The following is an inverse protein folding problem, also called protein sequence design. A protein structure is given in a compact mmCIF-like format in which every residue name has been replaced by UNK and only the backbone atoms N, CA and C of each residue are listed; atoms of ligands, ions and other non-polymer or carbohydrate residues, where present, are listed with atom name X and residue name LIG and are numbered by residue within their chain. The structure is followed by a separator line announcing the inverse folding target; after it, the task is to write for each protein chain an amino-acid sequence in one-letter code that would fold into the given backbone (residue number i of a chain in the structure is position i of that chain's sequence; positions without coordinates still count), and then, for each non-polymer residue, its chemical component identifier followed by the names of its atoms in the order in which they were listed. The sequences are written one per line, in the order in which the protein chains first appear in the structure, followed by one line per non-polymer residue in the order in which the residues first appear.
data_IF_888405698665
#
_entry.id   IF_888405698665
#
_cell.length_a   1.000
_cell.length_b   1.000
_cell.length_c   1.000
_cell.angle_alpha   90.00
_cell.angle_beta   90.00
_cell.angle_gamma   90.00
#
_symmetry.space_group_name_H-M   'P 1'
#
loop_
_entity.id
_entity.type
_entity.pdbx_description
1 polymer ?
#
# COMPACT_ATOMS: atom_id res chain seq x y z
N UNK A 1 9.69 -20.97 -0.97
CA UNK A 1 8.90 -21.53 0.62
C UNK A 1 7.75 -20.39 0.43
N UNK A 2 6.55 -21.04 0.46
CA UNK A 2 5.36 -20.19 1.00
C UNK A 2 5.05 -20.74 2.46
N UNK A 3 3.98 -19.95 3.03
CA UNK A 3 3.43 -20.01 4.31
C UNK A 3 3.75 -21.71 5.04
N UNK A 4 2.69 -21.90 4.22
CA UNK A 4 2.44 -23.52 4.25
C UNK A 4 3.39 -24.71 4.23
N UNK A 5 4.45 -24.36 3.91
CA UNK A 5 5.87 -24.85 3.84
C UNK A 5 6.74 -24.50 5.04
N UNK A 6 6.69 -23.18 5.47
CA UNK A 6 7.28 -23.06 6.60
C UNK A 6 6.37 -23.43 7.89
N UNK A 7 5.47 -23.05 8.00
CA UNK A 7 4.80 -24.18 9.16
C UNK A 7 4.94 -25.66 9.11
N UNK A 8 4.48 -25.97 8.29
CA UNK A 8 4.99 -27.64 8.14
C UNK A 8 6.65 -27.66 8.24
N UNK A 9 7.72 -27.29 8.33
CA UNK A 9 8.80 -27.28 8.19
C UNK A 9 9.25 -26.97 10.06
N UNK A 10 8.43 -25.86 10.28
CA UNK A 10 8.52 -25.44 11.58
C UNK A 10 7.89 -26.64 13.15
N UNK A 11 7.05 -26.65 12.29
CA UNK A 11 6.16 -27.99 13.17
C UNK A 11 6.97 -29.20 13.04
N UNK A 12 7.72 -29.44 11.86
CA UNK A 12 8.41 -30.85 12.25
C UNK A 12 9.36 -30.62 12.93
N UNK A 13 10.34 -29.61 13.07
CA UNK A 13 11.52 -29.56 13.83
C UNK A 13 10.93 -29.68 15.13
N UNK A 14 9.77 -28.35 15.65
CA UNK A 14 9.29 -28.79 16.88
C UNK A 14 9.10 -30.10 17.43
N UNK A 15 8.70 -30.98 16.91
CA UNK A 15 8.46 -32.26 16.99
C UNK A 15 9.46 -33.12 17.41
N UNK A 16 10.79 -33.00 16.62
CA UNK A 16 11.92 -33.00 16.93
C UNK A 16 12.50 -33.23 17.54
N UNK A 17 12.13 -31.55 18.51
CA UNK A 17 13.00 -30.88 19.40
C UNK A 17 11.93 -31.82 20.93
N UNK A 18 11.61 -32.24 20.36
CA UNK A 18 10.15 -32.93 21.90
C UNK A 18 11.00 -33.95 21.31
N UNK A 19 11.30 -34.53 21.02
CA UNK A 19 12.20 -36.09 21.12
C UNK A 19 13.87 -36.13 21.66
N UNK A 20 14.12 -34.84 22.28
CA UNK A 20 15.66 -34.56 22.90
C UNK A 20 15.86 -34.98 24.07
N UNK A 21 16.48 -34.92 24.78
CA UNK A 21 16.79 -34.83 26.23
C UNK A 21 16.13 -33.51 27.05
N UNK A 22 15.97 -33.66 27.63
CA UNK A 22 15.10 -32.49 28.54
C UNK A 22 16.28 -31.12 29.07
N UNK A 23 17.49 -31.72 29.02
CA UNK A 23 18.69 -30.78 29.20
C UNK A 23 18.54 -29.43 27.87
N UNK A 24 18.50 -30.48 26.77
CA UNK A 24 18.95 -29.48 25.84
C UNK A 24 17.37 -29.18 24.92
N UNK A 25 16.13 -29.86 25.46
CA UNK A 25 14.87 -29.44 24.74
C UNK A 25 14.82 -28.35 24.76
N UNK A 26 14.64 -27.46 26.16
CA UNK A 26 14.31 -26.47 26.62
C UNK A 26 14.68 -25.45 26.01
N UNK A 27 16.27 -24.84 25.56
CA UNK A 27 16.56 -23.79 24.56
C UNK A 27 15.98 -23.62 23.63
N UNK A 28 15.83 -25.02 22.99
CA UNK A 28 15.64 -25.41 21.34
C UNK A 28 14.22 -24.80 21.47
N UNK A 29 13.34 -25.24 22.52
CA UNK A 29 11.97 -24.78 22.62
C UNK A 29 11.87 -23.72 22.65
N UNK A 30 12.39 -22.96 23.54
CA UNK A 30 12.88 -21.74 23.46
C UNK A 30 12.44 -20.98 21.99
N UNK A 31 13.66 -21.41 21.18
CA UNK A 31 14.28 -20.60 20.01
C UNK A 31 13.34 -20.71 18.71
N UNK A 32 12.61 -22.17 18.81
CA UNK A 32 11.39 -22.23 17.86
C UNK A 32 10.17 -21.27 18.37
N UNK A 33 9.60 -20.95 19.39
CA UNK A 33 8.83 -20.25 19.66
C UNK A 33 9.23 -18.70 19.56
N UNK A 34 10.54 -18.14 19.41
CA UNK A 34 11.14 -17.25 19.59
C UNK A 34 10.93 -17.10 17.73
N UNK A 35 11.01 -18.08 17.02
CA UNK A 35 11.07 -17.54 15.49
C UNK A 35 9.66 -17.82 14.94
N UNK A 36 9.04 -18.31 15.68
CA UNK A 36 7.48 -18.73 15.35
C UNK A 36 6.74 -17.29 15.74
N UNK A 37 7.38 -16.18 16.91
CA UNK A 37 6.57 -15.25 17.13
C UNK A 37 7.38 -14.49 16.22
N UNK A 38 8.40 -13.86 15.93
CA UNK A 38 9.09 -13.61 14.97
C UNK A 38 8.69 -13.34 13.54
N UNK A 39 7.97 -14.52 13.30
CA UNK A 39 7.01 -14.65 11.48
C UNK A 39 6.16 -14.13 11.84
N UNK A 40 5.58 -14.33 13.21
CA UNK A 40 3.72 -13.84 13.37
C UNK A 40 3.96 -12.39 13.22
N UNK A 41 4.66 -11.80 13.69
CA UNK A 41 5.10 -10.57 13.68
C UNK A 41 5.57 -9.81 12.13
N UNK A 42 6.44 -10.34 11.69
CA UNK A 42 6.20 -10.22 10.16
C UNK A 42 5.34 -10.26 9.04
N UNK A 43 4.59 -11.33 9.54
CA UNK A 43 3.12 -11.85 8.74
C UNK A 43 2.54 -10.13 9.08
N UNK A 44 2.42 -10.15 10.36
CA UNK A 44 1.49 -8.43 10.46
C UNK A 44 2.11 -7.60 9.77
N UNK A 45 3.32 -7.49 10.22
CA UNK A 45 3.93 -6.09 9.26
C UNK A 45 3.80 -6.35 7.95
N UNK A 46 3.77 -7.05 7.19
CA UNK A 46 3.81 -7.49 6.03
C UNK A 46 2.11 -7.23 5.55
N UNK A 47 1.14 -7.35 6.28
CA UNK A 47 -0.29 -7.02 6.35
C UNK A 47 -0.48 -5.54 6.35
N UNK A 48 0.03 -4.98 7.51
CA UNK A 48 0.05 -3.62 7.05
C UNK A 48 0.49 -2.74 6.13
N UNK A 49 1.50 -3.23 5.99
CA UNK A 49 2.37 -2.68 4.64
C UNK A 49 1.18 -2.56 3.31
N UNK A 50 0.78 -3.63 3.14
CA UNK A 50 -0.08 -4.24 2.14
C UNK A 50 -1.30 -2.92 1.99
N UNK A 51 -2.18 -2.72 3.17
CA UNK A 51 -3.35 -1.98 4.10
C UNK A 51 -2.66 -0.50 3.18
N UNK A 52 -1.51 -0.31 3.80
CA UNK A 52 -1.18 0.97 3.31
C UNK A 52 -0.89 1.18 2.10
N UNK A 53 -0.34 0.23 1.46
CA UNK A 53 -0.17 0.58 -0.35
C UNK A 53 -1.43 0.72 -0.69
N UNK A 54 -2.46 0.14 -0.20
CA UNK A 54 -4.00 0.37 -0.72
C UNK A 54 -4.02 1.27 -0.97
N UNK A 55 -3.73 1.94 -0.02
CA UNK A 55 -4.46 3.12 1.08
C UNK A 55 -3.43 4.57 0.36
N UNK A 56 -2.87 4.31 -0.20
CA UNK A 56 -2.09 5.49 -0.99
C UNK A 56 -2.33 5.31 -2.64
N UNK A 57 -2.61 3.92 -2.96
CA UNK A 57 -3.11 3.65 -4.52
C UNK A 57 -4.70 4.45 -4.41
N UNK A 58 -5.35 4.14 -3.53
CA UNK A 58 -6.72 5.10 -3.49
C UNK A 58 -6.28 6.60 -3.67
N UNK A 59 -5.37 7.22 -2.51
CA UNK A 59 -5.10 8.35 -2.54
C UNK A 59 -4.36 8.88 -3.67
N UNK A 60 -3.52 8.16 -4.71
CA UNK A 60 -3.07 8.52 -5.82
C UNK A 60 -4.20 8.85 -6.90
N UNK A 61 -5.00 7.62 -6.90
CA UNK A 61 -5.66 7.91 -7.59
C UNK A 61 -7.25 8.99 -7.71
N UNK A 62 -7.57 9.64 -6.38
CA UNK A 62 -8.27 10.64 -6.05
C UNK A 62 -7.48 12.01 -7.05
N UNK A 63 -6.46 11.84 -6.50
CA UNK A 63 -5.66 12.56 -6.91
C UNK A 63 -5.40 13.06 -8.30
N UNK A 64 -5.05 12.06 -8.89
CA UNK A 64 -5.27 12.41 -10.34
C UNK A 64 -6.68 12.52 -10.92
N UNK A 65 -7.54 12.09 -10.10
CA UNK A 65 -9.16 12.64 -11.08
C UNK A 65 -9.30 14.15 -10.59
N UNK A 66 -8.83 14.91 -9.54
CA UNK A 66 -8.49 15.76 -8.98
C UNK A 66 -7.25 16.87 -9.88
N UNK A 67 -6.67 16.14 -10.57
CA UNK A 67 -6.02 17.05 -11.14
C UNK A 67 -6.82 17.06 -12.49
N UNK A 68 -7.40 16.37 -13.18
CA UNK A 68 -7.76 15.85 -14.68
C UNK A 68 -9.16 16.94 -14.42
N UNK A 69 -9.90 17.13 -13.08
CA UNK A 69 -10.95 17.50 -13.19
C UNK A 69 -10.73 19.29 -13.12
N UNK A 70 -9.83 19.71 -12.48
CA UNK A 70 -8.98 20.90 -11.83
C UNK A 70 -8.34 21.42 -13.63
N UNK A 71 -7.76 20.41 -14.71
CA UNK A 71 -7.42 20.74 -15.35
C UNK A 71 -8.64 21.25 -16.64
N UNK A 72 -9.72 20.43 -16.27
CA UNK A 72 -10.75 20.81 -17.38
C UNK A 72 -11.36 21.98 -16.85
N UNK A 73 -11.42 22.34 -15.73
CA UNK A 73 -12.09 23.53 -14.97
C UNK A 73 -11.17 25.16 -16.12
N UNK A 74 -9.66 24.59 -15.44
CA UNK A 74 -9.20 25.74 -16.09
C UNK A 74 -9.09 25.77 -17.78
N UNK A 75 -9.05 24.68 -18.34
CA UNK A 75 -9.64 25.38 -19.75
C UNK A 75 -10.55 25.63 -19.92
N UNK A 76 -11.69 25.51 -19.38
CA UNK A 76 -13.36 26.02 -19.65
C UNK A 76 -13.30 27.58 -19.63
N UNK A 77 -12.58 27.93 -18.07
CA UNK A 77 -12.41 29.32 -18.29
C UNK A 77 -10.86 29.51 -18.76
N UNK A 78 -10.72 29.58 -19.49
CA UNK A 78 -9.47 30.13 -20.22
C UNK A 78 -10.66 30.66 -21.43
N UNK A 79 -11.41 29.20 -21.76
CA UNK A 79 -12.07 29.34 -22.91
C UNK A 79 -13.43 30.81 -22.41
N UNK A 80 -13.65 30.84 -21.68
CA UNK A 80 -14.38 31.62 -21.60
C UNK A 80 -14.09 32.92 -21.17
N UNK A 81 -12.57 33.48 -20.90
CA UNK A 81 -11.82 34.27 -20.75
C UNK A 81 -11.35 34.45 -22.48
N UNK A 82 -10.99 34.27 -23.41
CA UNK A 82 -10.36 34.14 -24.56
C UNK A 82 -11.94 34.75 -25.09
N UNK A 83 -12.86 34.38 -24.98
CA UNK A 83 -14.10 34.67 -25.57
C UNK A 83 -14.84 36.26 -25.07
N UNK A 84 -14.48 36.45 -23.44
CA UNK A 84 -14.51 37.69 -22.96
C UNK A 84 -13.70 38.83 -23.57
N UNK A 85 -12.14 38.04 -23.86
CA UNK A 85 -11.66 39.06 -24.75
C UNK A 85 -11.93 39.13 -26.17
N UNK A 86 -12.24 38.69 -26.77
CA UNK A 86 -12.57 38.89 -28.30
C UNK A 86 -13.72 39.37 -28.18
N UNK A 87 -14.88 39.56 -27.30
CA UNK A 87 -15.86 40.17 -27.29
C UNK A 87 -15.34 41.64 -26.85
N UNK A 88 -14.44 41.74 -26.24
CA UNK A 88 -13.96 43.22 -25.68
C UNK A 88 -13.33 43.66 -27.07
N UNK A 89 -12.47 43.15 -27.86
CA UNK A 89 -11.30 43.76 -28.61
C UNK A 89 -12.36 43.79 -30.41
N UNK A 90 -13.55 42.94 -30.30
CA UNK A 90 -14.40 43.49 -31.27
C UNK A 90 -14.31 44.88 -31.33
N UNK A 91 -14.41 45.24 -32.40
CA UNK A 91 -14.37 46.51 -33.17
C UNK A 91 -16.07 47.08 -33.21
N UNK A 92 -16.60 47.63 -32.23
CA UNK A 92 -17.75 48.34 -32.14
C UNK A 92 -18.34 48.54 -33.20
N UNK A 93 -18.66 47.72 -34.14
CA UNK A 93 -18.48 48.44 -35.30
C UNK A 93 -19.61 50.15 -35.92
N UNK A 94 -20.09 50.60 -34.52
CA UNK A 94 -20.67 51.56 -34.99
C UNK A 94 -19.69 52.46 -35.26
N UNK A 95 -18.54 52.25 -35.54
CA UNK A 95 -18.00 53.36 -35.93
C UNK A 95 -17.88 53.56 -37.32
#
# INVERSE_FOLDING_TARGET
MNESDFQAKLGDLISQIGQLPEAERGPLEQLALETQNRHDKMKKTIADLQESLDYLRLSIKYLVFDLEATRRENQYLRKLLEAQNKGSDEPTSEE
#
